data_IF_541405675913
#
_entry.id   IF_541405675913
#
_cell.length_a   1.000
_cell.length_b   1.000
_cell.length_c   1.000
_cell.angle_alpha   90.00
_cell.angle_beta   90.00
_cell.angle_gamma   90.00
#
_symmetry.space_group_name_H-M   'P 1'
#
loop_
_entity.id
_entity.type
_entity.pdbx_description
1 polymer ?
#
# COMPACT_ATOMS: atom_id res chain seq x y z
N UNK A 1 -9.03 -8.10 -7.31
CA UNK A 1 -8.57 -8.38 -6.22
C UNK A 1 -9.89 -9.96 -6.10
N UNK A 2 -10.65 -10.12 -7.08
CA UNK A 2 -11.58 -10.75 -6.76
C UNK A 2 -10.86 -12.35 -6.93
N UNK A 3 -9.73 -12.52 -7.74
CA UNK A 3 -9.44 -14.17 -7.86
C UNK A 3 -8.64 -14.34 -6.49
N UNK A 4 -8.16 -13.43 -5.56
CA UNK A 4 -7.51 -13.99 -4.27
C UNK A 4 -8.65 -14.04 -3.33
N UNK A 5 -10.14 -13.60 -3.29
CA UNK A 5 -10.99 -13.69 -2.62
C UNK A 5 -11.67 -15.31 -3.30
N UNK A 6 -11.93 -15.36 -4.15
CA UNK A 6 -12.01 -16.84 -4.61
C UNK A 6 -11.79 -17.78 -4.45
N UNK A 7 -10.28 -17.85 -4.46
CA UNK A 7 -8.95 -18.55 -3.92
C UNK A 7 -9.53 -19.07 -2.11
N UNK A 8 -8.88 -18.11 -1.70
CA UNK A 8 -9.15 -18.17 0.19
C UNK A 8 -10.51 -18.56 0.36
N UNK A 9 -11.59 -18.50 -0.50
CA UNK A 9 -12.73 -19.00 -0.01
C UNK A 9 -13.09 -20.60 -0.72
N UNK A 10 -12.04 -20.85 -1.56
CA UNK A 10 -12.10 -22.65 -1.94
C UNK A 10 -10.71 -23.45 -1.09
N UNK A 11 -9.63 -22.44 -0.39
CA UNK A 11 -8.69 -22.71 -0.21
C UNK A 11 -8.51 -22.20 1.14
N UNK A 12 -7.85 -23.12 2.41
CA UNK A 12 -7.24 -22.50 3.64
C UNK A 12 -5.77 -21.94 3.52
N UNK A 13 -6.52 -20.33 3.15
CA UNK A 13 -5.16 -19.44 2.55
C UNK A 13 -4.85 -18.73 3.91
N UNK A 14 -4.04 -18.89 4.59
CA UNK A 14 -3.18 -18.24 5.27
C UNK A 14 -2.92 -16.62 4.99
N UNK A 15 -3.80 -15.38 5.53
CA UNK A 15 -3.74 -14.35 5.05
C UNK A 15 -2.82 -13.58 5.19
N UNK A 16 -1.54 -14.01 6.37
CA UNK A 16 -0.52 -13.28 6.52
C UNK A 16 0.72 -13.58 5.65
N UNK A 17 0.70 -14.91 4.56
CA UNK A 17 1.20 -15.35 3.68
C UNK A 17 1.10 -15.10 2.61
N UNK A 18 0.45 -14.63 1.87
CA UNK A 18 0.18 -13.75 0.61
C UNK A 18 1.13 -13.01 -0.34
N UNK A 19 1.78 -13.42 -1.24
CA UNK A 19 2.85 -12.58 -1.85
C UNK A 19 2.37 -12.21 -3.29
N UNK A 20 2.88 -11.45 -3.49
CA UNK A 20 2.53 -10.72 -5.24
C UNK A 20 4.47 -10.42 -5.68
N UNK A 21 3.97 -11.71 -6.80
CA UNK A 21 5.50 -11.38 -7.66
C UNK A 21 4.89 -11.71 -9.11
N UNK A 22 6.09 -11.01 -9.74
CA UNK A 22 5.68 -11.59 -11.38
C UNK A 22 6.99 -10.97 -12.05
N UNK A 23 7.06 -11.27 -13.15
CA UNK A 23 8.32 -10.57 -13.99
C UNK A 23 8.06 -9.78 -15.33
N UNK A 24 8.67 -9.13 -15.82
CA UNK A 24 8.40 -8.14 -16.83
C UNK A 24 6.92 -7.04 -16.48
N UNK A 25 5.99 -7.13 -17.74
CA UNK A 25 4.89 -7.01 -17.36
C UNK A 25 4.08 -7.40 -16.16
N UNK A 26 4.55 -8.78 -15.81
CA UNK A 26 3.74 -9.32 -14.28
C UNK A 26 4.25 -8.61 -12.67
N UNK A 27 5.57 -7.86 -13.41
CA UNK A 27 6.19 -7.24 -12.60
C UNK A 27 5.72 -5.83 -12.34
N UNK A 28 5.50 -5.61 -13.44
CA UNK A 28 4.77 -3.90 -13.52
C UNK A 28 3.45 -4.21 -12.75
N UNK A 29 2.63 -5.54 -13.08
CA UNK A 29 1.04 -5.50 -12.27
C UNK A 29 1.53 -5.84 -10.93
N UNK A 30 2.67 -6.15 -10.28
CA UNK A 30 2.79 -6.52 -9.43
C UNK A 30 3.43 -5.46 -8.34
N UNK A 31 3.93 -4.57 -9.38
CA UNK A 31 4.15 -3.38 -8.72
C UNK A 31 2.51 -1.94 -8.35
N UNK A 32 1.74 -2.39 -9.26
CA UNK A 32 0.54 -1.34 -9.05
C UNK A 32 -0.01 -1.73 -8.70
N UNK A 33 -0.33 -3.22 -8.16
CA UNK A 33 -1.69 -4.07 -7.69
C UNK A 33 -1.11 -3.75 -6.33
N UNK A 34 0.36 -3.80 -5.88
CA UNK A 34 1.08 -4.18 -4.34
C UNK A 34 1.06 -2.52 -3.85
N UNK A 35 1.12 -1.57 -4.58
CA UNK A 35 0.91 -0.30 -3.82
C UNK A 35 -0.62 -0.41 -3.96
N UNK A 36 -1.55 -0.13 -4.64
CA UNK A 36 -3.17 0.32 -4.22
C UNK A 36 -3.81 -0.69 -3.39
N UNK A 37 -2.75 -2.14 -3.45
CA UNK A 37 -3.57 -3.05 -2.50
C UNK A 37 -2.53 -3.87 -1.28
N UNK A 38 -1.14 -2.69 -0.68
CA UNK A 38 -0.54 -3.21 -0.32
C UNK A 38 -0.86 -4.35 1.27
N UNK A 39 -2.15 -3.90 1.95
CA UNK A 39 -2.50 -4.83 3.22
C UNK A 39 -2.94 -5.60 2.38
N UNK A 40 -2.79 -6.27 1.76
CA UNK A 40 -3.13 -7.77 0.95
C UNK A 40 -1.99 -8.83 1.14
N UNK A 41 -1.03 -8.28 1.54
CA UNK A 41 0.67 -8.77 1.14
C UNK A 41 1.19 -9.27 2.36
N UNK A 42 1.79 -10.24 2.51
CA UNK A 42 2.98 -10.33 3.13
C UNK A 42 4.50 -9.75 2.39
N UNK A 43 4.53 -9.35 1.21
CA UNK A 43 5.51 -8.99 0.48
C UNK A 43 5.24 -9.02 -0.83
N UNK A 44 5.98 -8.15 -1.51
CA UNK A 44 6.05 -7.77 -3.01
C UNK A 44 7.41 -8.64 -3.32
N UNK A 45 6.98 -9.22 -4.61
CA UNK A 45 8.55 -9.78 -5.32
C UNK A 45 8.46 -9.10 -6.96
N UNK A 46 8.62 -7.79 -6.89
CA UNK A 46 8.86 -8.04 -8.82
C UNK A 46 9.81 -7.98 -9.47
N UNK A 47 10.41 -8.69 -10.19
CA UNK A 47 11.50 -9.19 -11.12
C UNK A 47 11.60 -8.43 -13.00
N UNK A 48 12.41 -8.22 -12.77
CA UNK A 48 12.91 -7.24 -14.23
C UNK A 48 11.11 -6.09 -15.02
N UNK A 49 11.23 -5.56 -13.64
CA UNK A 49 10.24 -4.54 -14.06
C UNK A 49 10.52 -2.94 -13.86
N UNK A 50 9.87 -2.48 -14.17
CA UNK A 50 9.80 -0.70 -13.82
C UNK A 50 8.40 -0.12 -13.43
N UNK A 51 8.91 0.74 -12.95
CA UNK A 51 7.61 1.74 -12.73
C UNK A 51 7.48 3.28 -13.51
N UNK A 52 6.58 3.94 -13.89
CA UNK A 52 6.44 5.07 -14.88
C UNK A 52 6.78 6.41 -13.52
N UNK A 53 7.53 7.48 -13.45
CA UNK A 53 8.09 8.18 -12.90
C UNK A 53 6.54 9.14 -12.21
N UNK A 54 5.46 9.55 -12.89
CA UNK A 54 4.47 9.32 -12.26
C UNK A 54 3.67 8.42 -11.09
N UNK A 55 4.02 7.35 -11.21
CA UNK A 55 3.35 6.38 -9.96
C UNK A 55 4.15 6.25 -9.18
N UNK A 56 5.36 6.68 -9.27
CA UNK A 56 6.34 6.12 -7.97
C UNK A 56 5.96 6.76 -6.33
N UNK A 57 5.00 8.01 -6.67
CA UNK A 57 4.37 8.47 -5.01
C UNK A 57 3.75 7.65 -4.48
N UNK A 58 3.16 6.30 -5.41
CA UNK A 58 2.30 5.11 -4.90
C UNK A 58 3.68 3.89 -4.05
N UNK A 59 4.28 3.94 -4.50
CA UNK A 59 5.52 3.17 -3.55
C UNK A 59 5.46 4.02 -1.98
N UNK A 60 4.79 5.47 -1.37
CA UNK A 60 4.29 5.26 -0.37
C UNK A 60 3.37 4.39 0.50
N UNK A 61 2.71 3.93 -0.08
CA UNK A 61 1.89 2.85 0.19
C UNK A 61 2.34 1.65 0.55
N UNK A 62 3.79 1.10 0.52
CA UNK A 62 4.57 -0.12 0.80
C UNK A 62 5.34 0.34 2.20
N UNK A 63 4.86 1.53 3.24
CA UNK A 63 5.56 1.00 4.66
C UNK A 63 5.46 -0.03 5.32
N UNK A 64 4.45 -0.83 5.10
CA UNK A 64 4.51 -1.83 6.03
C UNK A 64 4.50 -3.31 5.16
N UNK A 65 4.71 -3.09 3.70
CA UNK A 65 4.84 -4.10 2.97
C UNK A 65 6.07 -4.09 2.07
N UNK A 66 7.37 -5.47 3.30
CA UNK A 66 8.81 -5.22 2.38
C UNK A 66 8.64 -5.99 1.08
N UNK A 67 9.77 -5.43 -0.22
CA UNK A 67 9.64 -5.47 -1.26
C UNK A 67 10.79 -6.51 -1.57
N UNK A 68 11.01 -7.73 -2.96
CA UNK A 68 12.13 -8.22 -3.09
C UNK A 68 12.46 -8.00 -4.41
N UNK A 69 13.53 -6.97 -4.97
CA UNK A 69 13.47 -6.75 -6.49
C UNK A 69 14.76 -7.75 -6.73
N UNK A 70 14.04 -8.25 -8.05
CA UNK A 70 15.55 -8.50 -8.80
C UNK A 70 15.55 -8.46 -10.00
N UNK A 71 16.66 -7.85 -10.59
CA UNK A 71 17.28 -7.25 -11.87
C UNK A 71 18.53 -7.92 -12.55
N UNK A 72 17.94 -8.03 -13.81
CA UNK A 72 19.75 -7.75 -14.83
C UNK A 72 20.25 -6.63 -14.97
N UNK A 73 21.44 -6.52 -14.72
CA UNK A 73 21.90 -5.71 -15.49
C UNK A 73 22.02 -4.91 -16.80
N UNK A 74 21.73 -6.20 -17.70
CA UNK A 74 22.12 -6.19 -18.98
C UNK A 74 21.13 -6.57 -19.80
N UNK A 75 19.91 -6.13 -18.92
CA UNK A 75 18.68 -6.04 -19.43
C UNK A 75 18.31 -5.02 -20.52
N UNK A 76 18.43 -5.80 -21.74
CA UNK A 76 17.92 -4.90 -22.72
C UNK A 76 16.31 -4.85 -23.35
N UNK A 77 15.64 -5.17 -22.60
CA UNK A 77 14.00 -5.09 -22.53
C UNK A 77 13.32 -4.14 -21.60
N UNK A 78 14.03 -4.37 -20.30
CA UNK A 78 13.65 -3.58 -19.34
C UNK A 78 14.78 -2.88 -19.02
N UNK A 79 14.98 -1.73 -19.21
CA UNK A 79 16.61 -0.83 -18.82
C UNK A 79 16.52 -1.30 -17.12
N UNK A 80 17.35 -1.49 -16.65
CA UNK A 80 17.85 -1.88 -15.05
C UNK A 80 17.99 -0.61 -14.08
N UNK A 81 18.04 0.70 -14.86
CA UNK A 81 17.68 2.19 -14.18
C UNK A 81 16.43 2.23 -13.47
N UNK A 82 15.18 1.49 -13.91
CA UNK A 82 14.37 1.81 -13.96
C UNK A 82 13.79 0.94 -12.30
N UNK A 83 14.53 -0.45 -12.27
CA UNK A 83 14.38 -0.90 -10.81
C UNK A 83 15.31 0.05 -9.67
N UNK A 84 16.54 0.37 -10.42
CA UNK A 84 17.45 1.68 -9.78
C UNK A 84 16.74 2.79 -9.22
N UNK A 85 15.87 3.34 -9.89
CA UNK A 85 14.74 4.56 -9.78
C UNK A 85 13.69 3.99 -8.12
N UNK A 86 13.35 2.54 -8.77
CA UNK A 86 12.58 2.23 -7.35
C UNK A 86 13.25 2.38 -5.98
N UNK A 87 14.33 1.69 -6.08
CA UNK A 87 15.35 1.78 -5.43
C UNK A 87 15.52 2.86 -4.24
N UNK A 88 15.89 3.51 -5.23
CA UNK A 88 16.35 5.31 -4.41
C UNK A 88 15.09 5.97 -3.67
N UNK A 89 13.67 5.69 -4.88
CA UNK A 89 12.33 6.10 -3.70
C UNK A 89 12.39 5.71 -2.43
N UNK A 90 12.42 4.08 -2.22
CA UNK A 90 12.32 3.11 -1.26
C UNK A 90 13.45 3.65 -0.14
N UNK A 91 14.44 3.81 -0.92
CA UNK A 91 15.96 4.58 0.45
C UNK A 91 15.44 6.07 0.79
N UNK A 92 14.70 6.88 0.19
CA UNK A 92 14.08 8.64 0.55
C UNK A 92 12.99 8.02 1.70
N UNK A 93 11.95 7.20 1.08
CA UNK A 93 11.12 6.66 1.95
C UNK A 93 11.63 5.90 3.31
N UNK A 94 13.06 5.33 3.64
CA UNK A 94 13.28 4.39 4.72
C UNK A 94 12.54 3.12 4.66
N UNK A 95 11.87 2.92 3.63
CA UNK A 95 11.45 1.24 3.70
C UNK A 95 12.13 0.12 3.11
N UNK A 96 11.90 -1.37 4.00
CA UNK A 96 12.12 -2.19 3.60
C UNK A 96 12.57 -2.88 2.48
N UNK A 97 13.23 -3.10 1.93
CA UNK A 97 13.56 -3.68 0.78
C UNK A 97 15.03 -4.36 0.61
N UNK A 98 15.08 -5.28 -0.18
CA UNK A 98 16.00 -6.10 -0.60
C UNK A 98 16.07 -5.73 -2.02
N UNK A 99 17.21 -5.34 -2.69
CA UNK A 99 17.78 -5.24 -4.11
C UNK A 99 18.30 -6.16 -4.65
N UNK A 100 18.68 -7.00 -5.54
CA UNK A 100 19.42 -8.12 -6.13
C UNK A 100 19.30 -8.00 -7.67
N UNK A 101 20.93 -7.31 -8.23
CA UNK A 101 21.11 -7.00 -9.33
C UNK A 101 22.22 -8.03 -9.86
N UNK A 102 22.05 -8.76 -10.88
CA UNK A 102 22.94 -9.72 -11.68
C UNK A 102 23.44 -9.33 -12.93
N UNK A 103 24.40 -9.73 -13.28
CA UNK A 103 25.38 -9.34 -14.20
C UNK A 103 25.41 -10.82 -15.49
N UNK A 104 24.59 -11.47 -15.47
CA UNK A 104 24.26 -12.48 -15.97
C UNK A 104 23.13 -12.34 -17.27
N UNK A 105 23.32 -13.27 -18.03
CA UNK A 105 22.88 -13.19 -19.67
C UNK A 105 22.55 -14.72 -19.75
N UNK A 106 20.92 -14.77 -20.19
CA UNK A 106 20.50 -16.23 -21.05
C UNK A 106 20.40 -16.05 -22.37
N UNK A 107 20.89 -17.15 -23.10
CA UNK A 107 21.25 -17.28 -24.21
C UNK A 107 20.55 -16.79 -25.37
N UNK A 108 18.61 -16.53 -24.87
CA UNK A 108 17.78 -16.32 -25.86
C UNK A 108 17.18 -14.85 -25.15
N UNK A 109 17.48 -14.61 -23.75
CA UNK A 109 16.94 -13.18 -23.34
C UNK A 109 17.78 -12.26 -23.02
N UNK A 110 19.03 -12.62 -22.73
CA UNK A 110 19.78 -11.30 -22.38
C UNK A 110 19.77 -11.61 -20.96
N UNK A 111 19.90 -10.17 -20.29
CA UNK A 111 20.10 -10.00 -18.74
C UNK A 111 18.02 -9.33 -18.45
N UNK A 112 17.41 -10.14 -19.76
CA UNK A 112 15.76 -9.92 -19.10
C UNK A 112 14.86 -11.48 -18.80
N UNK A 113 15.79 -11.88 -17.92
CA UNK A 113 15.37 -13.23 -17.07
C UNK A 113 15.47 -13.52 -15.60
N UNK A 114 15.23 -14.31 -15.04
CA UNK A 114 14.85 -14.62 -13.33
C UNK A 114 16.81 -16.09 -13.24
N UNK A 115 17.54 -15.52 -12.91
CA UNK A 115 18.19 -16.29 -12.50
C UNK A 115 17.48 -17.49 -11.56
N UNK A 116 17.76 -18.91 -11.57
CA UNK A 116 17.68 -20.18 -10.65
C UNK A 116 18.65 -19.91 -9.23
N UNK A 117 19.52 -19.44 -9.43
CA UNK A 117 20.58 -19.30 -8.48
C UNK A 117 19.96 -18.04 -7.45
N UNK A 118 18.90 -17.16 -7.62
CA UNK A 118 18.11 -16.54 -6.41
C UNK A 118 16.79 -17.35 -6.09
N UNK A 119 16.62 -18.35 -6.36
CA UNK A 119 15.59 -18.70 -6.24
C UNK A 119 15.60 -19.53 -4.76
N UNK A 120 16.41 -19.59 -4.11
CA UNK A 120 17.05 -20.05 -2.86
C UNK A 120 16.71 -18.64 -1.83
N UNK A 121 17.52 -17.96 -2.18
CA UNK A 121 17.44 -16.70 -1.16
C UNK A 121 15.96 -16.09 -1.65
N UNK A 122 15.28 -16.04 -2.20
CA UNK A 122 13.96 -15.50 -2.63
C UNK A 122 12.60 -16.56 -1.79
N UNK A 123 13.25 -17.67 -1.88
CA UNK A 123 12.31 -18.86 -0.81
C UNK A 123 12.48 -18.55 0.52
N UNK A 124 13.91 -18.05 0.98
CA UNK A 124 13.90 -17.99 2.05
C UNK A 124 13.72 -16.33 3.00
N UNK A 125 13.80 -15.22 2.01
CA UNK A 125 13.12 -14.45 2.22
C UNK A 125 11.34 -14.67 2.36
N UNK A 126 10.54 -14.92 1.42
CA UNK A 126 9.14 -15.07 1.69
C UNK A 126 8.62 -16.36 2.75
N UNK A 127 9.47 -16.79 3.26
CA UNK A 127 9.55 -17.66 4.44
C UNK A 127 9.73 -17.09 5.97
N UNK A 128 10.94 -15.94 5.56
CA UNK A 128 10.24 -14.98 6.73
C UNK A 128 9.79 -13.98 6.94
N UNK A 129 8.86 -13.42 5.62
CA UNK A 129 8.09 -12.68 5.99
C UNK A 129 6.57 -12.94 6.34
N UNK A 130 5.99 -12.27 6.97
CA UNK A 130 4.16 -12.10 7.61
C UNK A 130 3.93 -10.86 7.40
N UNK A 131 2.33 -10.48 6.78
CA UNK A 131 2.04 -9.42 6.91
C UNK A 131 1.54 -9.26 8.30
N UNK A 132 1.49 -7.76 8.52
CA UNK A 132 1.22 -6.76 9.84
C UNK A 132 -0.32 -6.56 9.42
N UNK A 133 -1.21 -6.97 10.21
CA UNK A 133 -2.96 -6.83 9.64
C UNK A 133 -3.19 -5.49 10.19
N UNK A 134 -2.64 -4.76 11.36
CA UNK A 134 -2.87 -4.11 12.25
C UNK A 134 -2.08 -2.82 12.13
N UNK A 135 -0.74 -2.81 11.48
CA UNK A 135 0.20 -1.58 11.43
C UNK A 135 -0.15 -0.46 12.59
N UNK A 136 0.59 0.02 13.54
CA UNK A 136 0.24 1.10 13.90
C UNK A 136 0.59 2.97 12.98
N UNK A 137 1.32 2.54 12.20
CA UNK A 137 1.19 3.79 11.71
C UNK A 137 1.54 3.06 9.74
N UNK A 138 0.71 4.20 9.24
CA UNK A 138 0.70 3.83 8.04
C UNK A 138 0.42 5.33 6.69
N UNK A 139 0.85 5.18 5.31
CA UNK A 139 0.88 6.10 4.47
C UNK A 139 -0.38 5.43 3.63
N UNK A 140 -0.88 6.67 3.34
CA UNK A 140 -2.05 6.39 1.68
C UNK A 140 -1.78 7.07 0.46
N UNK A 141 -1.76 6.84 -0.60
CA UNK A 141 -1.34 7.79 -1.74
C UNK A 141 -2.62 6.82 -2.88
N UNK A 142 -3.27 7.60 -3.13
CA UNK A 142 -4.50 7.72 -4.05
C UNK A 142 -4.76 8.71 -4.86
N UNK A 143 -4.97 8.40 -6.55
CA UNK A 143 -5.82 9.10 -7.36
C UNK A 143 -7.03 8.95 -7.40
N UNK A 144 -7.58 9.69 -7.90
CA UNK A 144 -9.14 9.95 -8.30
C UNK A 144 -10.09 8.94 -8.17
N UNK A 145 -9.59 7.45 -9.33
CA UNK A 145 -10.53 6.47 -9.33
C UNK A 145 -10.16 5.40 -8.30
N UNK A 146 -9.27 5.67 -6.89
CA UNK A 146 -9.11 4.70 -6.37
C UNK A 146 -9.15 4.79 -4.46
N UNK A 147 -10.35 4.72 -4.31
CA UNK A 147 -11.17 5.45 -2.90
C UNK A 147 -11.14 3.91 -1.77
N UNK A 148 -10.62 2.81 -2.18
CA UNK A 148 -10.68 1.28 -1.35
C UNK A 148 -10.12 1.99 0.09
N UNK A 149 -10.44 1.27 0.72
CA UNK A 149 -9.80 0.76 2.32
C UNK A 149 -8.66 0.69 2.32
N UNK A 150 -7.34 0.81 3.19
CA UNK A 150 -6.00 0.54 3.65
C UNK A 150 -5.72 0.22 4.87
N UNK A 151 -6.03 -0.91 5.08
CA UNK A 151 -6.03 -1.22 6.23
C UNK A 151 -7.01 -0.46 7.02
N UNK A 152 -6.78 0.32 8.20
CA UNK A 152 -7.66 0.61 9.39
C UNK A 152 -8.14 2.10 8.56
N UNK A 153 -7.61 2.35 7.77
CA UNK A 153 -7.86 3.82 6.82
C UNK A 153 -8.68 4.22 5.53
N UNK A 154 -9.43 5.30 5.21
CA UNK A 154 -10.18 5.25 4.05
C UNK A 154 -9.96 6.67 3.50
N UNK A 155 -9.15 7.28 2.71
CA UNK A 155 -10.16 8.41 1.97
C UNK A 155 -11.21 8.59 1.28
N UNK A 156 -12.14 9.12 1.62
CA UNK A 156 -13.34 9.22 1.08
C UNK A 156 -13.82 10.56 0.50
N UNK A 157 -13.11 11.62 0.16
CA UNK A 157 -13.28 12.80 -0.30
C UNK A 157 -11.92 13.37 -0.20
N UNK A 158 -11.54 13.94 -1.44
CA UNK A 158 -10.55 15.00 -1.60
C UNK A 158 -10.45 16.06 -2.76
N UNK A 159 -9.47 17.07 -2.34
CA UNK A 159 -9.43 18.05 -3.50
C UNK A 159 -9.44 17.39 -5.22
N UNK A 160 -9.81 18.20 -6.34
CA UNK A 160 -9.31 18.12 -7.52
C UNK A 160 -8.37 17.22 -7.41
N UNK A 161 -8.19 16.36 -8.21
CA UNK A 161 -6.59 15.29 -7.91
C UNK A 161 -6.61 14.75 -9.52
N UNK A 162 -5.39 13.99 -9.52
CA UNK A 162 -5.32 13.22 -10.81
C UNK A 162 -5.90 11.95 -10.71
N UNK A 163 -6.42 11.69 -11.88
CA UNK A 163 -7.54 10.53 -11.54
C UNK A 163 -7.19 9.36 -12.93
N UNK A 164 -6.74 8.22 -13.03
CA UNK A 164 -6.03 7.41 -14.31
C UNK A 164 -7.20 6.71 -14.67
N UNK A 165 -6.99 7.04 -15.77
CA UNK A 165 -8.04 6.16 -16.72
C UNK A 165 -7.74 5.09 -17.32
N UNK A 166 -8.24 3.90 -18.70
CA UNK A 166 -7.72 3.07 -19.11
C UNK A 166 -6.59 2.81 -19.43
N UNK A 167 -5.91 4.29 -19.87
CA UNK A 167 -4.46 4.28 -19.88
C UNK A 167 -4.31 4.68 -18.89
N UNK A 168 -3.51 3.64 -18.07
CA UNK A 168 -2.51 3.63 -16.84
C UNK A 168 -2.19 5.18 -16.27
N UNK A 169 -1.16 5.74 -17.41
CA UNK A 169 -1.49 7.26 -17.25
C UNK A 169 -1.64 7.81 -18.88
N UNK A 170 -2.01 8.38 -18.63
CA UNK A 170 -2.53 9.57 -19.13
C UNK A 170 -1.24 11.00 -19.52
N UNK A 171 -0.67 10.62 -19.90
CA UNK A 171 0.69 11.91 -20.19
C UNK A 171 0.05 13.23 -20.31
N UNK A 172 -1.05 13.40 -21.14
CA UNK A 172 -1.72 14.88 -21.22
C UNK A 172 -2.58 15.66 -20.29
N UNK A 173 -2.46 14.61 -19.55
CA UNK A 173 -3.31 15.04 -18.15
C UNK A 173 -2.07 15.87 -17.19
N UNK A 174 -2.17 17.21 -17.29
CA UNK A 174 -1.42 18.42 -16.41
C UNK A 174 -1.61 17.83 -14.93
N UNK A 175 -2.53 16.73 -14.22
CA UNK A 175 -2.52 16.67 -13.04
C UNK A 175 -1.78 15.70 -12.49
N UNK A 176 -1.59 14.46 -13.48
CA UNK A 176 -0.18 13.48 -13.71
C UNK A 176 0.43 13.69 -14.05
N UNK A 177 1.09 14.56 -14.60
CA UNK A 177 2.52 15.37 -14.48
C UNK A 177 2.95 16.01 -13.59
N UNK A 178 2.06 16.19 -12.75
CA UNK A 178 2.12 17.20 -11.56
C UNK A 178 1.88 16.46 -10.35
N UNK A 179 1.95 14.90 -10.38
CA UNK A 179 1.68 14.21 -9.76
C UNK A 179 0.58 14.44 -8.52
N UNK A 180 -0.25 15.23 -8.54
CA UNK A 180 -1.20 16.10 -7.99
C UNK A 180 -2.52 14.59 -7.18
N UNK A 181 -2.06 13.96 -6.46
CA UNK A 181 -2.43 12.74 -5.59
C UNK A 181 -2.80 12.88 -3.98
N UNK A 182 -4.12 12.11 -3.64
CA UNK A 182 -4.16 13.24 -2.28
C UNK A 182 -3.55 11.62 -1.40
N UNK A 183 -2.92 12.25 -0.17
CA UNK A 183 -1.89 11.42 0.60
C UNK A 183 -2.22 11.83 1.99
N UNK A 184 -2.58 10.61 2.90
CA UNK A 184 -2.08 10.94 4.14
C UNK A 184 -1.53 9.83 5.01
N UNK A 185 -0.53 9.95 6.10
CA UNK A 185 0.16 9.97 6.96
C UNK A 185 -0.37 9.70 8.05
N UNK A 186 -1.04 8.49 8.43
CA UNK A 186 -1.58 8.32 9.93
C UNK A 186 -0.68 7.56 11.08
N UNK A 187 -0.58 7.87 12.01
CA UNK A 187 0.04 6.81 13.21
C UNK A 187 -1.01 6.66 14.53
N UNK A 188 -0.73 6.03 15.13
CA UNK A 188 -1.23 5.47 16.33
C UNK A 188 -0.65 5.60 17.20
N UNK A 189 -0.75 6.67 18.50
CA UNK A 189 0.33 7.24 19.27
C UNK A 189 -0.14 6.84 21.15
N UNK A 190 0.58 6.15 21.82
CA UNK A 190 0.17 5.79 23.15
C UNK A 190 -1.18 5.18 23.01
N UNK A 191 -1.88 5.26 23.70
CA UNK A 191 -3.51 4.32 24.11
C UNK A 191 -4.24 4.55 23.24
N UNK A 192 -4.37 5.99 22.83
CA UNK A 192 -5.81 6.47 22.63
C UNK A 192 -5.72 7.61 21.55
N UNK A 193 -4.43 7.86 20.81
CA UNK A 193 -4.37 9.40 20.54
C UNK A 193 -4.01 9.09 18.77
N UNK A 194 -4.49 9.19 17.96
CA UNK A 194 -4.44 8.85 15.99
C UNK A 194 -3.82 10.59 15.72
N UNK A 195 -2.01 10.40 15.19
CA UNK A 195 -2.19 12.07 14.29
C UNK A 195 -2.25 11.40 13.06
N UNK A 196 -2.51 12.51 12.32
CA UNK A 196 -3.03 12.40 10.70
C UNK A 196 -2.12 13.33 10.44
N UNK A 197 -1.45 13.02 9.04
CA UNK A 197 -1.04 14.28 7.81
C UNK A 197 -1.67 13.62 6.80
N UNK A 198 -2.60 15.17 6.52
CA UNK A 198 -3.54 15.06 5.06
C UNK A 198 -3.15 16.09 4.29
N UNK A 199 -2.60 15.83 3.13
CA UNK A 199 -2.86 16.56 2.05
C UNK A 199 -3.59 16.30 0.83
N UNK A 200 -4.65 17.32 0.26
CA UNK A 200 -5.28 17.34 -0.70
C UNK A 200 -6.48 16.30 -0.26
N UNK A 201 -6.95 15.95 0.94
CA UNK A 201 -8.21 15.28 1.81
C UNK A 201 -8.84 16.39 2.48
N UNK A 202 -10.19 16.21 1.75
CA UNK A 202 -11.12 16.50 3.02
C UNK A 202 -11.78 15.94 3.76
N UNK A 203 -11.91 14.48 3.51
CA UNK A 203 -12.78 13.89 4.68
C UNK A 203 -11.94 12.01 4.20
N UNK A 204 -11.28 11.68 5.76
CA UNK A 204 -11.51 10.59 6.11
C UNK A 204 -12.10 9.65 6.98
N UNK A 205 -12.11 8.06 6.47
CA UNK A 205 -12.61 7.78 7.88
C UNK A 205 -11.56 6.44 8.41
N UNK A 206 -11.46 6.34 10.11
CA UNK A 206 -10.82 5.28 10.61
C UNK A 206 -11.89 4.06 10.95
N UNK A 207 -11.19 3.04 11.02
CA UNK A 207 -12.03 1.92 11.42
C UNK A 207 -10.96 1.16 12.28
N UNK A 208 -11.88 0.60 13.78
CA UNK A 208 -10.71 0.83 14.55
C UNK A 208 -11.47 -0.26 15.34
N UNK A 209 -10.46 -1.00 16.25
CA UNK A 209 -10.87 -2.10 16.98
C UNK A 209 -10.01 -2.24 18.47
N UNK A 210 -10.32 -3.14 19.36
CA UNK A 210 -9.63 -3.48 20.41
C UNK A 210 -8.28 -3.20 20.53
N UNK A 211 -7.82 -4.11 19.60
CA UNK A 211 -6.52 -4.24 19.73
C UNK A 211 -5.44 -3.02 18.78
N UNK A 212 -6.17 -1.61 18.38
CA UNK A 212 -5.91 -0.24 18.04
C UNK A 212 -6.18 0.62 18.64
N UNK A 213 -7.28 0.40 19.89
CA UNK A 213 -7.50 1.49 20.50
C UNK A 213 -8.29 1.07 22.40
N UNK A 214 -7.91 1.69 22.65
CA UNK A 214 -8.68 1.20 24.47
C UNK A 214 -10.22 1.95 24.37
N UNK A 215 -11.54 1.25 24.19
CA UNK A 215 -12.78 1.87 24.17
C UNK A 215 -13.29 2.44 25.54
N UNK A 216 -12.21 1.52 26.69
CA UNK A 216 -12.63 2.23 27.51
C UNK A 216 -12.19 3.93 27.92
N UNK A 217 -11.50 4.11 27.26
CA UNK A 217 -10.99 5.87 27.19
C UNK A 217 -11.58 6.44 26.01
N UNK A 218 -11.50 7.96 26.16
CA UNK A 218 -11.81 9.19 25.44
C UNK A 218 -10.48 8.58 24.16
N UNK A 219 -10.92 8.67 22.60
CA UNK A 219 -10.28 9.09 21.33
C UNK A 219 -9.82 10.12 20.84
N UNK A 220 -8.34 10.46 21.21
CA UNK A 220 -8.39 11.48 20.43
C UNK A 220 -7.60 11.68 19.02
N UNK A 221 -8.02 12.72 18.00
CA UNK A 221 -7.98 12.81 16.48
C UNK A 221 -7.18 14.03 16.20
N UNK A 222 -5.79 14.13 15.80
CA UNK A 222 -5.04 15.26 15.59
C UNK A 222 -4.77 15.18 13.63
N UNK A 223 -5.48 16.15 13.55
CA UNK A 223 -5.39 16.12 12.03
C UNK A 223 -4.53 17.66 11.77
N UNK A 224 -3.55 17.54 10.87
CA UNK A 224 -2.92 18.75 10.29
C UNK A 224 -2.51 19.56 11.43
N UNK A 225 -2.21 18.72 12.30
CA UNK A 225 -2.13 19.74 13.95
C UNK A 225 -3.12 20.46 14.35
N UNK A 226 -4.35 20.15 14.13
CA UNK A 226 -5.64 20.35 14.70
C UNK A 226 -6.24 19.30 15.43
N UNK A 227 -6.92 19.56 16.78
CA UNK A 227 -7.88 18.67 17.07
C UNK A 227 -8.96 18.49 16.26
N UNK A 228 -8.76 16.96 15.91
CA UNK A 228 -10.02 17.05 14.62
C UNK A 228 -10.96 15.95 15.09
N UNK A 229 -11.03 15.32 16.36
CA UNK A 229 -11.95 14.51 17.07
C UNK A 229 -11.52 14.85 18.58
N UNK A 230 -12.36 14.84 19.58
CA UNK A 230 -12.14 14.23 20.96
C UNK A 230 -13.21 13.69 21.23
N UNK A 231 -13.34 12.48 22.15
CA UNK A 231 -14.30 11.37 22.60
C UNK A 231 -14.17 10.19 22.88
N UNK A 232 -15.41 9.83 23.18
CA UNK A 232 -15.77 7.78 23.38
C UNK A 232 -16.13 7.52 21.98
N UNK A 233 -15.48 6.54 21.78
CA UNK A 233 -16.00 5.67 20.68
C UNK A 233 -16.75 4.90 21.13
N UNK A 234 -18.07 4.16 20.69
CA UNK A 234 -18.84 3.11 20.93
C UNK A 234 -18.77 1.98 19.58
N UNK A 235 -18.30 0.61 19.86
CA UNK A 235 -18.32 -0.05 18.63
C UNK A 235 -20.03 -0.45 18.06
N UNK A 236 -20.14 -1.07 17.23
CA UNK A 236 -21.49 -1.13 17.06
C UNK A 236 -21.17 -2.82 15.84
N UNK A 237 -22.20 -3.93 16.11
CA UNK A 237 -21.74 -4.36 15.59
C UNK A 237 -22.04 -4.75 13.93
N UNK A 238 -23.09 -3.57 13.40
CA UNK A 238 -23.20 -3.53 12.31
C UNK A 238 -22.23 -3.23 11.57
N UNK A 239 -21.43 -2.40 11.91
CA UNK A 239 -20.17 -1.67 11.51
C UNK A 239 -18.90 -3.37 11.40
N UNK A 240 -18.60 -3.97 12.67
CA UNK A 240 -18.07 -5.19 12.51
C UNK A 240 -18.79 -6.30 11.84
N UNK A 241 -20.23 -6.36 11.40
CA UNK A 241 -20.54 -7.42 10.30
C UNK A 241 -20.19 -6.74 9.06
N UNK A 242 -20.46 -5.61 8.63
CA UNK A 242 -20.34 -4.68 7.66
C UNK A 242 -18.34 -4.74 7.05
N UNK A 243 -17.79 -4.39 7.93
CA UNK A 243 -16.26 -4.80 7.41
C UNK A 243 -16.21 -6.18 7.41
N UNK A 244 -16.26 -7.09 8.31
CA UNK A 244 -15.97 -8.45 7.93
C UNK A 244 -16.39 -8.96 6.24
N UNK A 245 -17.94 -7.77 6.08
CA UNK A 245 -18.08 -8.66 4.83
C UNK A 245 -17.24 -8.25 3.82
N UNK A 246 -16.92 -6.90 4.10
CA UNK A 246 -16.13 -5.82 2.97
C UNK A 246 -14.62 -6.52 2.80
N UNK A 247 -13.97 -6.95 3.76
CA UNK A 247 -13.02 -7.17 4.04
C UNK A 247 -12.33 -8.61 3.77
N UNK A 248 -13.12 -9.76 4.32
CA UNK A 248 -12.97 -11.23 4.16
C UNK A 248 -12.12 -11.47 4.96
N UNK A 249 -11.40 -11.03 6.10
CA UNK A 249 -10.49 -11.49 7.29
C UNK A 249 -10.43 -11.03 8.53
N UNK A 250 -10.48 -12.35 9.20
CA UNK A 250 -10.58 -11.85 10.65
C UNK A 250 -9.52 -11.45 11.31
N UNK A 251 -8.21 -10.91 10.72
CA UNK A 251 -7.89 -9.93 11.58
C UNK A 251 -8.12 -8.80 11.11
N UNK A 252 -8.41 -8.36 10.30
CA UNK A 252 -9.13 -7.09 10.07
C UNK A 252 -10.90 -6.70 10.76
N UNK A 253 -11.38 -7.26 11.55
CA UNK A 253 -12.68 -7.20 12.44
C UNK A 253 -12.34 -5.18 12.88
N UNK A 254 -13.09 -4.47 12.52
CA UNK A 254 -13.67 -3.58 13.27
C UNK A 254 -14.53 -2.61 13.21
N UNK A 255 -14.83 -2.78 14.26
CA UNK A 255 -16.53 -2.63 15.27
C UNK A 255 -16.58 -0.72 15.32
N UNK A 256 -15.81 0.08 15.07
CA UNK A 256 -16.10 1.54 14.76
C UNK A 256 -15.13 2.21 13.57
N UNK A 257 -16.30 2.67 13.38
CA UNK A 257 -16.74 3.71 12.15
C UNK A 257 -16.50 5.01 12.49
N UNK A 258 -15.64 5.66 12.19
CA UNK A 258 -15.34 7.17 12.43
C UNK A 258 -15.02 8.07 11.62
N UNK A 259 -15.77 8.94 10.72
CA UNK A 259 -15.56 9.92 9.94
C UNK A 259 -14.88 10.91 10.26
N UNK A 260 -13.61 11.53 9.69
CA UNK A 260 -12.98 12.77 9.98
C UNK A 260 -13.18 14.19 9.03
N UNK A 261 -13.94 15.12 8.62
CA UNK A 261 -13.52 15.99 7.98
C UNK A 261 -12.10 16.61 8.18
N UNK A 262 -11.81 17.37 6.80
CA UNK A 262 -10.36 17.94 7.27
C UNK A 262 -10.53 19.06 6.98
N UNK A 263 -10.54 19.85 8.28
CA UNK A 263 -10.59 21.61 7.79
C UNK A 263 -9.81 21.96 6.87
N UNK A 264 -10.11 22.78 5.81
CA UNK A 264 -8.81 23.52 4.86
C UNK A 264 -8.60 24.84 5.34
N UNK A 265 -7.45 24.90 5.93
CA UNK A 265 -6.81 26.12 6.36
C UNK A 265 -7.63 27.06 4.85
N UNK A 266 -8.16 27.91 5.30
CA UNK A 266 -8.09 29.34 4.54
C UNK A 266 -6.83 29.64 4.41
N UNK A 267 -6.75 30.30 3.33
CA UNK A 267 -5.60 31.18 2.95
C UNK A 267 -5.23 32.23 3.69
#
# INVERSE_FOLDING_TARGET
METIREVRRQYHIDPNRIFLTGMSNGGIGAWLIGMHHAPLFAGLAPMASGLDDVVLPFLGNLRNTPVYIIHGAKDQVMPVRLSRSIVRELETLGYPHVYREHEREHPIAGGHYFPKEELPDLIAWFNSQRREPLPTSLTVVRDGSHFQSFSWIRIDSTDPIAAFSQDLVDKRDERIRRREYAKVDASIVGTNRIEVTAGRVQRYSLFLNEQLIDFSKPLTVVTNGRLSFSGTVSPSVETLLRQARLRQDPQQLFSVHLTIAVETLTP
#
